data_IF_649890914005
#
_entry.id   IF_649890914005
#
_cell.length_a   1.000
_cell.length_b   1.000
_cell.length_c   1.000
_cell.angle_alpha   90.00
_cell.angle_beta   90.00
_cell.angle_gamma   90.00
#
_symmetry.space_group_name_H-M   'P 1'
#
loop_
_entity.id
_entity.type
_entity.pdbx_description
1 polymer ?
#
# COMPACT_ATOMS: atom_id res chain seq x y z
N UNK A 1 -16.14 -9.63 4.41
CA UNK A 1 -15.45 -10.01 3.76
C UNK A 1 -16.68 -11.15 2.90
N UNK A 2 -16.91 -11.65 3.78
CA UNK A 2 -17.97 -12.92 3.59
C UNK A 2 -18.85 -12.55 2.57
N UNK A 3 -19.59 -11.31 2.92
CA UNK A 3 -20.71 -11.22 1.98
C UNK A 3 -20.35 -10.89 0.70
N UNK A 4 -19.13 -9.81 0.72
CA UNK A 4 -18.24 -9.72 -0.86
C UNK A 4 -17.86 -10.43 -1.55
N UNK A 5 -17.34 -11.84 -0.96
CA UNK A 5 -17.41 -13.21 -1.54
C UNK A 5 -18.45 -14.10 -2.21
N UNK A 6 -19.70 -13.78 -1.36
CA UNK A 6 -20.82 -14.73 -1.90
C UNK A 6 -21.88 -13.99 -2.82
N UNK A 7 -21.45 -12.27 -2.90
CA UNK A 7 -22.57 -11.64 -3.83
C UNK A 7 -22.33 -11.22 -4.89
N UNK A 8 -22.80 -11.10 -6.02
CA UNK A 8 -22.52 -10.44 -7.14
C UNK A 8 -22.72 -8.59 -7.24
N UNK A 9 -22.59 -8.18 -7.86
CA UNK A 9 -22.88 -6.72 -8.23
C UNK A 9 -24.39 -6.37 -8.32
N UNK A 10 -25.06 -7.76 -8.70
CA UNK A 10 -26.25 -7.79 -8.86
C UNK A 10 -27.12 -8.47 -7.75
N UNK A 11 -26.30 -8.79 -6.82
CA UNK A 11 -26.89 -9.29 -5.15
C UNK A 11 -27.40 -10.87 -5.21
N UNK A 12 -27.18 -11.51 -6.59
CA UNK A 12 -26.92 -12.42 -6.75
C UNK A 12 -26.00 -13.48 -5.54
N UNK A 13 -26.02 -14.81 -5.04
CA UNK A 13 -25.54 -15.87 -4.36
C UNK A 13 -24.55 -16.46 -5.64
N UNK A 14 -23.27 -16.06 -5.65
CA UNK A 14 -22.37 -16.56 -6.65
C UNK A 14 -21.40 -17.86 -6.15
N UNK A 15 -21.28 -18.91 -7.20
CA UNK A 15 -20.69 -20.17 -6.64
C UNK A 15 -19.18 -19.95 -6.82
N UNK A 16 -19.15 -19.44 -8.13
CA UNK A 16 -17.90 -18.99 -8.38
C UNK A 16 -17.05 -17.29 -7.56
N UNK A 17 -15.51 -17.35 -7.28
CA UNK A 17 -15.24 -16.26 -6.44
C UNK A 17 -14.86 -15.54 -7.44
N UNK A 18 -14.59 -15.88 -8.70
CA UNK A 18 -14.10 -14.85 -9.64
C UNK A 18 -15.23 -14.10 -10.42
N UNK A 19 -16.47 -13.85 -10.23
CA UNK A 19 -17.74 -13.53 -10.19
C UNK A 19 -18.11 -12.69 -9.17
N UNK A 20 -17.79 -12.94 -8.04
CA UNK A 20 -18.02 -12.06 -6.91
C UNK A 20 -17.35 -10.52 -7.01
N UNK A 21 -18.11 -9.32 -6.25
CA UNK A 21 -18.29 -7.91 -6.47
C UNK A 21 -16.70 -7.84 -5.64
N UNK A 22 -16.49 -8.70 -5.00
CA UNK A 22 -14.89 -8.74 -4.50
C UNK A 22 -13.63 -9.22 -6.03
N UNK A 23 -13.58 -10.07 -6.56
CA UNK A 23 -13.80 -10.03 -7.50
C UNK A 23 -13.29 -8.61 -9.02
N UNK A 24 -14.06 -8.03 -9.04
CA UNK A 24 -14.26 -6.55 -9.63
C UNK A 24 -13.75 -5.65 -8.85
N UNK A 25 -13.66 -5.82 -7.47
CA UNK A 25 -12.63 -4.52 -6.77
C UNK A 25 -11.31 -4.93 -7.01
N UNK A 26 -11.00 -6.28 -6.86
CA UNK A 26 -9.24 -6.67 -7.11
C UNK A 26 -8.76 -6.27 -8.48
N UNK A 27 -9.63 -7.06 -9.72
CA UNK A 27 -9.75 -6.72 -11.04
C UNK A 27 -9.41 -5.08 -10.96
N UNK A 28 -9.87 -3.69 -10.56
CA UNK A 28 -9.95 -2.68 -10.74
C UNK A 28 -8.55 -2.15 -10.27
N UNK A 29 -8.01 -2.71 -8.56
CA UNK A 29 -6.76 -2.11 -8.40
C UNK A 29 -5.76 -3.05 -9.30
N UNK A 30 -5.89 -3.98 -9.44
CA UNK A 30 -4.86 -5.45 -9.96
C UNK A 30 -3.85 -4.85 -11.30
N UNK A 31 -3.97 -3.91 -11.89
CA UNK A 31 -3.46 -2.62 -13.01
C UNK A 31 -2.16 -1.70 -12.15
N UNK A 32 -2.53 -1.65 -11.06
CA UNK A 32 -1.30 -1.00 -10.28
C UNK A 32 -0.64 -2.10 -9.76
N UNK A 33 -0.57 -3.37 -9.47
CA UNK A 33 0.39 -4.13 -8.99
C UNK A 33 0.98 -4.89 -10.28
N UNK A 34 0.35 -4.45 -11.91
CA UNK A 34 0.92 -5.39 -12.82
C UNK A 34 2.36 -4.93 -13.26
N UNK A 35 2.81 -3.82 -13.05
CA UNK A 35 4.57 -3.51 -12.79
C UNK A 35 5.29 -4.14 -11.98
N UNK A 36 4.86 -4.41 -11.28
CA UNK A 36 6.12 -5.12 -9.94
C UNK A 36 5.66 -6.68 -10.14
N UNK A 37 4.68 -7.14 -10.93
CA UNK A 37 4.64 -8.40 -11.40
C UNK A 37 3.66 -9.54 -11.02
N UNK A 38 2.74 -9.04 -10.32
CA UNK A 38 2.17 -9.51 -9.37
C UNK A 38 0.41 -8.96 -9.83
N UNK A 39 -0.06 -8.43 -11.07
CA UNK A 39 -1.39 -7.79 -11.24
C UNK A 39 -2.21 -9.03 -11.31
N UNK A 40 -2.45 -9.75 -9.81
CA UNK A 40 -3.66 -10.65 -10.45
C UNK A 40 -4.85 -9.93 -9.47
N UNK A 41 -5.78 -9.96 -9.70
CA UNK A 41 -7.04 -9.83 -8.87
C UNK A 41 -6.76 -10.60 -7.38
N UNK A 42 -6.82 -11.44 -7.44
CA UNK A 42 -6.48 -12.30 -6.34
C UNK A 42 -5.64 -11.89 -5.55
N UNK A 43 -4.67 -10.96 -5.72
CA UNK A 43 -3.37 -10.84 -4.86
C UNK A 43 -4.03 -9.77 -4.80
N UNK A 44 -4.17 -8.48 -5.08
CA UNK A 44 -4.95 -7.56 -4.82
C UNK A 44 -5.86 -7.41 -4.11
N UNK A 45 -6.64 -8.62 -3.70
CA UNK A 45 -8.07 -8.78 -2.98
C UNK A 45 -7.33 -8.91 -1.58
N UNK A 46 -6.33 -9.98 -2.08
CA UNK A 46 -5.76 -10.52 -0.41
C UNK A 46 -4.90 -8.97 0.02
N UNK A 47 -4.39 -8.45 -0.35
CA UNK A 47 -3.98 -7.04 0.15
C UNK A 47 -5.23 -6.01 0.43
N UNK A 48 -5.91 -6.34 0.43
CA UNK A 48 -7.34 -4.83 0.40
C UNK A 48 -7.58 -5.86 1.98
N UNK A 49 -7.29 -7.17 2.01
CA UNK A 49 -7.85 -7.99 3.61
C UNK A 49 -6.77 -7.91 4.35
N UNK A 50 -5.68 -7.59 3.91
CA UNK A 50 -4.29 -7.35 4.62
C UNK A 50 -4.24 -6.11 4.98
N UNK A 51 -4.78 -5.16 4.61
CA UNK A 51 -5.42 -3.81 5.09
C UNK A 51 -6.15 -3.71 7.06
N UNK A 52 -6.46 -5.27 7.24
CA UNK A 52 -7.85 -5.07 8.54
C UNK A 52 -6.40 -5.90 9.37
N UNK A 53 -5.88 -6.79 8.96
CA UNK A 53 -5.02 -7.26 9.70
C UNK A 53 -3.67 -8.21 8.79
N UNK A 54 -2.23 -7.74 8.88
CA UNK A 54 -1.09 -8.04 8.17
C UNK A 54 -1.20 -10.03 7.95
N UNK A 55 -1.66 -10.80 8.67
CA UNK A 55 -1.63 -12.16 8.65
C UNK A 55 -2.79 -12.93 7.76
N UNK A 56 -3.84 -11.98 7.65
CA UNK A 56 -4.83 -12.57 6.75
C UNK A 56 -4.87 -12.00 5.19
N UNK A 57 -3.33 -11.75 4.88
CA UNK A 57 -3.12 -11.63 3.21
C UNK A 57 -2.93 -12.71 3.43
N UNK A 58 -2.10 -13.84 3.80
CA UNK A 58 -1.75 -15.66 3.15
C UNK A 58 -3.07 -16.61 3.08
N UNK A 59 -3.70 -16.09 4.19
CA UNK A 59 -5.10 -17.27 4.35
C UNK A 59 -6.21 -16.77 3.62
N UNK A 60 -6.32 -15.46 3.32
CA UNK A 60 -7.28 -14.94 2.24
C UNK A 60 -6.63 -15.25 1.10
N UNK A 61 -5.53 -14.93 0.58
CA UNK A 61 -4.83 -15.67 -0.89
C UNK A 61 -4.91 -17.44 -0.95
N UNK A 62 -4.99 -18.20 0.34
CA UNK A 62 -5.07 -19.56 -0.06
C UNK A 62 -6.37 -19.66 -0.09
N UNK A 63 -7.59 -18.80 0.71
CA UNK A 63 -9.28 -19.04 0.27
C UNK A 63 -9.26 -18.73 -0.97
N UNK A 64 -9.38 -17.80 -1.66
CA UNK A 64 -9.56 -17.26 -2.82
C UNK A 64 -8.85 -18.20 -4.45
N UNK A 65 -7.33 -18.74 -4.04
CA UNK A 65 -6.62 -19.50 -4.62
C UNK A 65 -8.09 -20.68 -4.62
N UNK A 66 -8.52 -21.28 -3.90
CA UNK A 66 -9.11 -22.49 -3.78
C UNK A 66 -8.15 -23.84 -3.25
N UNK A 67 -9.21 -24.58 -2.85
CA UNK A 67 -8.52 -26.10 -2.58
C UNK A 67 -7.63 -26.84 -3.89
N UNK A 68 -6.70 -26.73 -3.27
CA UNK A 68 -5.66 -27.68 -4.76
C UNK A 68 -4.80 -26.91 -5.87
N UNK A 69 -4.78 -25.38 -5.49
CA UNK A 69 -3.89 -24.63 -6.24
C UNK A 69 -2.88 -24.35 -5.76
N UNK A 70 -1.70 -24.42 -6.32
CA UNK A 70 -0.27 -24.19 -5.57
C UNK A 70 0.01 -22.84 -5.79
N UNK A 71 0.42 -22.17 -4.77
CA UNK A 71 1.23 -20.49 -5.01
C UNK A 71 1.62 -20.41 -6.05
N UNK A 72 2.75 -21.18 -6.48
CA UNK A 72 3.79 -21.44 -7.29
C UNK A 72 3.37 -21.02 -8.44
N UNK A 73 1.97 -21.02 -9.04
CA UNK A 73 1.17 -20.73 -10.14
C UNK A 73 1.31 -19.56 -10.71
N UNK A 74 0.76 -18.70 -8.81
CA UNK A 74 0.98 -17.15 -8.77
C UNK A 74 1.82 -16.65 -8.97
N UNK A 75 3.18 -17.00 -8.65
CA UNK A 75 4.46 -16.52 -7.77
C UNK A 75 5.17 -16.94 -8.26
N UNK A 76 6.45 -16.54 -9.55
CA UNK A 76 7.85 -16.73 -9.68
C UNK A 76 8.19 -16.33 -8.45
N UNK A 77 9.40 -17.02 -7.79
CA UNK A 77 10.63 -17.00 -6.58
C UNK A 77 10.95 -15.39 -6.42
N UNK A 78 10.79 -14.12 -7.60
CA UNK A 78 11.12 -13.10 -7.29
C UNK A 78 9.78 -11.98 -7.41
N UNK A 79 8.77 -12.19 -7.84
CA UNK A 79 7.51 -11.86 -7.82
C UNK A 79 6.81 -11.97 -6.38
N UNK A 80 7.51 -13.72 -5.59
CA UNK A 80 7.25 -13.86 -4.28
C UNK A 80 8.04 -12.61 -3.41
N UNK A 81 9.13 -12.77 -3.51
CA UNK A 81 10.15 -12.07 -3.05
C UNK A 81 9.61 -10.10 -3.01
N UNK A 82 9.41 -10.15 -4.13
CA UNK A 82 8.67 -8.61 -4.25
C UNK A 82 7.36 -8.48 -3.52
N UNK A 83 6.17 -9.20 -3.85
CA UNK A 83 4.95 -9.27 -2.97
C UNK A 83 5.43 -9.46 -1.15
N UNK A 84 6.54 -9.81 -0.93
CA UNK A 84 6.57 -10.17 0.77
C UNK A 84 7.40 -8.50 1.14
N UNK A 85 8.29 -8.24 0.53
CA UNK A 85 8.60 -6.69 0.42
C UNK A 85 7.43 -5.95 0.64
N UNK A 86 6.66 -6.04 -0.12
CA UNK A 86 5.62 -5.08 -0.36
C UNK A 86 4.54 -5.24 0.83
N UNK A 87 4.11 -6.41 1.24
CA UNK A 87 3.71 -6.66 2.41
C UNK A 87 3.75 -6.08 3.91
N UNK A 88 5.14 -6.37 4.06
CA UNK A 88 6.18 -6.19 5.12
C UNK A 88 5.80 -4.46 5.45
N UNK A 89 6.09 -3.50 3.97
CA UNK A 89 6.41 -2.18 4.43
C UNK A 89 5.08 -1.73 3.87
N UNK A 90 4.10 -2.04 3.44
CA UNK A 90 2.89 -1.57 3.07
C UNK A 90 2.23 -0.71 4.48
N UNK A 91 0.95 0.02 4.49
CA UNK A 91 0.33 0.49 5.25
C UNK A 91 0.43 -0.53 6.74
N UNK A 92 -0.25 0.26 7.74
CA UNK A 92 0.09 -0.29 9.17
C UNK A 92 -1.35 -0.51 9.13
N UNK A 93 -2.04 -1.55 9.85
CA UNK A 93 -3.35 -1.94 10.36
C UNK A 93 -4.22 -0.69 11.08
N UNK A 94 -5.97 -1.03 10.28
CA UNK A 94 -6.71 0.04 11.03
C UNK A 94 -6.09 0.96 12.88
N UNK A 95 -5.90 -0.34 13.36
CA UNK A 95 -5.20 0.09 14.92
C UNK A 95 -4.29 1.05 14.89
N UNK A 96 -3.34 0.68 14.08
CA UNK A 96 -2.38 2.00 13.72
C UNK A 96 -2.91 2.66 14.08
N UNK A 97 -3.55 3.18 12.77
CA UNK A 97 -3.79 4.32 11.87
C UNK A 97 -4.98 5.04 12.81
N UNK A 98 -5.72 4.34 13.40
CA UNK A 98 -6.39 4.88 14.47
C UNK A 98 -5.81 5.70 15.72
N UNK A 99 -4.92 5.08 16.05
CA UNK A 99 -3.81 5.60 16.84
C UNK A 99 -2.93 7.14 16.29
N UNK A 100 -2.17 6.61 15.32
CA UNK A 100 -1.82 8.00 14.70
C UNK A 100 -2.84 9.26 14.58
N UNK A 101 -4.71 8.71 14.18
CA UNK A 101 -4.95 9.96 14.32
C UNK A 101 -5.51 10.24 15.64
N UNK A 102 -5.16 9.79 16.81
CA UNK A 102 -5.87 10.25 18.00
C UNK A 102 -4.44 11.12 18.24
N UNK A 103 -3.20 11.07 18.06
CA UNK A 103 -2.06 11.47 18.68
C UNK A 103 -1.35 13.09 17.72
N UNK A 104 -1.62 12.23 16.50
CA UNK A 104 -1.23 13.69 15.91
C UNK A 104 -2.20 14.42 15.50
N UNK A 105 -3.60 14.51 16.05
CA UNK A 105 -4.47 15.55 15.96
C UNK A 105 -5.30 15.65 14.76
N UNK A 106 -5.32 14.84 14.08
CA UNK A 106 -6.26 14.92 12.61
C UNK A 106 -6.18 13.87 11.69
N UNK A 107 -7.30 13.41 10.88
CA UNK A 107 -7.01 12.79 9.61
C UNK A 107 -5.93 12.93 8.68
N UNK A 108 -5.80 14.10 8.53
CA UNK A 108 -5.39 15.00 7.22
C UNK A 108 -3.40 13.96 7.68
N UNK A 109 -2.95 14.14 9.10
CA UNK A 109 -1.36 13.89 8.74
C UNK A 109 -1.84 11.62 8.88
N UNK A 110 -2.89 11.22 9.22
CA UNK A 110 -3.12 9.92 9.02
C UNK A 110 -2.60 9.67 7.65
N UNK A 111 -3.79 10.16 6.63
CA UNK A 111 -3.83 10.14 5.50
C UNK A 111 -2.77 10.33 4.93
N UNK A 112 -1.87 11.27 5.23
CA UNK A 112 -0.42 11.45 4.56
C UNK A 112 0.63 10.28 5.05
N UNK A 113 0.54 9.99 5.81
CA UNK A 113 1.23 8.94 6.65
C UNK A 113 1.14 7.83 5.51
N UNK A 114 -0.50 6.86 5.57
CA UNK A 114 -0.80 5.98 4.86
C UNK A 114 -0.42 6.14 3.15
N UNK A 115 -0.41 7.60 2.67
CA UNK A 115 0.12 7.14 1.18
C UNK A 115 1.46 7.54 1.36
N UNK A 116 2.11 7.98 1.65
CA UNK A 116 3.71 7.89 2.10
C UNK A 116 3.98 6.38 2.10
N UNK A 117 3.46 6.05 2.94
CA UNK A 117 3.89 4.42 3.37
C UNK A 117 3.94 3.45 2.00
N UNK A 118 2.40 3.30 1.74
CA UNK A 118 2.18 2.77 0.41
C UNK A 118 3.15 3.25 -1.00
N UNK A 119 3.45 4.46 -1.11
CA UNK A 119 4.25 4.99 -1.92
C UNK A 119 6.20 3.81 -1.99
N UNK A 120 6.21 4.36 -0.48
CA UNK A 120 7.92 3.65 -0.25
C UNK A 120 7.87 2.07 -0.65
N UNK A 121 6.97 1.54 0.03
CA UNK A 121 6.12 0.41 0.09
C UNK A 121 6.34 -0.02 -1.31
N UNK A 122 5.79 0.17 -2.42
CA UNK A 122 5.51 0.37 -3.91
C UNK A 122 7.11 0.77 -4.58
N UNK A 123 7.84 1.15 -4.31
CA UNK A 123 9.19 1.51 -5.14
C UNK A 123 10.19 0.43 -4.40
N UNK A 124 10.46 0.28 -3.03
CA UNK A 124 10.78 -1.32 -2.76
C UNK A 124 10.56 -1.82 -3.21
N UNK A 125 9.15 -2.39 -3.12
CA UNK A 125 8.57 -4.26 -4.38
C UNK A 125 9.31 -4.10 -5.43
N UNK A 126 8.90 -2.64 -6.46
CA UNK A 126 9.63 -2.26 -7.64
C UNK A 126 11.22 -2.57 -7.96
N UNK A 127 12.12 -2.15 -6.59
CA UNK A 127 13.66 -2.19 -6.58
C UNK A 127 13.48 -4.04 -6.82
N UNK A 128 13.35 -4.58 -5.55
CA UNK A 128 13.13 -5.63 -5.15
C UNK A 128 12.88 -6.71 -6.73
N UNK A 129 11.66 -6.48 -7.37
CA UNK A 129 11.50 -7.13 -8.52
C UNK A 129 12.36 -6.92 -9.70
N UNK A 130 12.94 -5.69 -9.90
CA UNK A 130 13.46 -5.31 -10.73
C UNK A 130 15.13 -6.11 -10.53
N UNK A 131 16.11 -6.12 -9.15
CA UNK A 131 16.46 -6.55 -8.99
C UNK A 131 16.85 -8.73 -8.98
N UNK A 132 15.52 -8.81 -8.37
CA UNK A 132 15.27 -10.30 -9.01
C UNK A 132 15.54 -10.73 -9.91
N UNK A 133 14.81 -10.06 -11.46
CA UNK A 133 15.13 -10.27 -12.81
C UNK A 133 16.54 -9.96 -13.33
N UNK A 134 16.85 -8.78 -12.90
CA UNK A 134 18.23 -8.72 -13.12
C UNK A 134 19.28 -10.30 -12.81
N UNK A 135 18.79 -10.68 -11.39
CA UNK A 135 19.77 -12.10 -10.85
C UNK A 135 19.42 -13.04 -12.07
N UNK A 136 18.11 -13.13 -12.13
CA UNK A 136 18.07 -14.06 -12.98
C UNK A 136 18.18 -14.56 -14.67
N UNK A 137 18.45 -12.86 -15.03
CA UNK A 137 18.40 -12.65 -16.95
C UNK A 137 16.95 -12.49 -17.42
N UNK A 138 16.05 -12.24 -16.55
CA UNK A 138 14.94 -11.64 -17.40
C UNK A 138 14.47 -10.25 -17.26
N UNK A 139 15.41 -9.72 -17.73
CA UNK A 139 15.78 -8.34 -17.90
C UNK A 139 13.97 -7.81 -18.99
N UNK A 140 13.88 -8.48 -19.81
CA UNK A 140 12.95 -8.59 -20.98
C UNK A 140 11.77 -8.14 -20.66
N UNK A 141 11.30 -8.83 -18.86
CA UNK A 141 10.09 -8.87 -18.32
C UNK A 141 9.73 -7.64 -17.57
N UNK A 142 10.53 -7.00 -17.30
CA UNK A 142 10.81 -5.49 -17.25
C UNK A 142 10.18 -4.17 -17.62
N UNK A 143 8.98 -4.22 -17.18
CA UNK A 143 8.03 -2.86 -18.41
C UNK A 143 8.26 -1.13 -17.67
N UNK A 144 8.63 -0.87 -19.37
CA UNK A 144 9.07 0.54 -18.89
C UNK A 144 8.25 1.20 -18.25
N UNK A 145 6.79 1.11 -18.13
CA UNK A 145 5.29 2.07 -17.50
C UNK A 145 6.29 1.73 -15.76
N UNK A 146 6.81 0.26 -15.39
CA UNK A 146 7.16 0.49 -13.93
C UNK A 146 7.99 1.54 -13.87
N UNK A 147 9.02 2.21 -14.25
CA UNK A 147 10.37 2.82 -14.42
C UNK A 147 9.70 4.19 -14.39
N UNK A 148 8.47 4.40 -14.98
CA UNK A 148 7.92 5.87 -15.31
C UNK A 148 7.16 6.22 -14.07
N UNK A 149 6.28 5.06 -13.20
CA UNK A 149 5.80 5.06 -12.10
C UNK A 149 6.77 5.56 -10.73
N UNK A 150 7.72 4.32 -10.58
CA UNK A 150 9.21 4.68 -9.66
C UNK A 150 9.11 6.12 -9.63
N UNK A 151 9.47 6.72 -10.95
CA UNK A 151 9.71 8.04 -11.19
C UNK A 151 8.81 9.05 -10.76
N UNK A 152 7.79 8.80 -11.12
CA UNK A 152 6.68 10.05 -11.10
C UNK A 152 6.45 9.78 -8.83
N UNK A 153 6.32 8.92 -8.67
CA UNK A 153 5.89 8.17 -6.85
C UNK A 153 7.54 8.96 -6.01
N UNK A 154 8.15 8.92 -6.56
CA UNK A 154 9.52 9.53 -5.54
C UNK A 154 9.84 10.53 -6.12
N UNK A 155 8.92 11.43 -7.74
CA UNK A 155 9.51 12.89 -7.25
C UNK A 155 7.94 13.16 -6.62
N UNK A 156 6.91 12.66 -6.37
CA UNK A 156 5.90 13.03 -5.61
C UNK A 156 6.19 12.93 -3.86
N UNK A 157 7.04 12.00 -3.49
CA UNK A 157 7.79 11.89 -2.13
C UNK A 157 8.88 13.00 -2.07
N UNK A 158 9.51 13.30 -2.87
CA UNK A 158 10.57 14.38 -3.03
C UNK A 158 9.65 15.93 -2.40
N UNK A 159 8.65 16.13 -3.37
CA UNK A 159 8.32 17.39 -3.97
C UNK A 159 7.48 17.35 -1.79
N UNK A 160 6.81 16.17 -1.68
CA UNK A 160 6.12 16.26 -0.24
C UNK A 160 7.34 16.75 0.89
N UNK A 161 8.15 16.05 0.71
CA UNK A 161 9.57 16.36 1.81
C UNK A 161 10.18 17.45 1.61
N UNK A 162 10.31 18.21 0.53
CA UNK A 162 10.71 19.34 0.29
C UNK A 162 9.40 20.43 1.11
N UNK A 163 8.12 20.52 0.58
CA UNK A 163 6.95 20.95 1.51
C UNK A 163 6.97 21.20 3.14
N UNK A 164 7.09 19.76 3.27
CA UNK A 164 7.10 19.75 5.09
C UNK A 164 8.34 20.30 5.70
N UNK A 165 9.76 20.79 4.83
CA UNK A 165 10.51 20.78 5.41
C UNK A 165 10.76 22.53 5.24
N UNK A 166 10.19 23.37 4.51
CA UNK A 166 9.75 24.56 4.65
C UNK A 166 8.77 24.91 5.73
N UNK A 167 7.75 23.86 5.94
CA UNK A 167 6.40 24.49 7.01
C UNK A 167 7.40 24.36 8.50
N UNK A 168 8.29 23.78 8.71
CA UNK A 168 9.21 23.77 9.63
C UNK A 168 10.09 24.63 9.51
N UNK A 169 10.78 25.10 8.99
CA UNK A 169 11.88 26.28 8.99
C UNK A 169 10.87 27.66 8.79
N UNK A 170 9.36 27.61 8.53
CA UNK A 170 8.91 28.61 8.50
C UNK A 170 8.03 29.24 9.46
N UNK A 171 8.62 27.41 10.37
CA UNK A 171 7.73 27.57 11.83
C UNK A 171 8.18 28.91 12.71
N UNK A 172 8.32 29.99 13.56
CA UNK A 172 8.99 30.55 13.85
C UNK A 172 9.68 29.74 14.98
N UNK A 173 10.86 29.52 15.10
CA UNK A 173 11.60 29.59 16.32
C UNK A 173 11.46 30.41 17.25
N UNK A 174 10.61 29.63 18.61
CA UNK A 174 9.87 30.31 19.87
C UNK A 174 10.72 29.43 20.61
N UNK A 175 11.75 29.99 20.55
CA UNK A 175 12.98 29.78 21.40
C UNK A 175 13.57 30.93 22.49
N UNK A 176 12.76 31.28 22.84
CA UNK A 176 13.09 32.12 23.80
C UNK A 176 11.49 32.65 24.46
N UNK A 177 11.03 31.37 25.13
CA UNK A 177 9.52 31.26 25.91
C UNK A 177 10.91 31.67 27.57
N UNK A 178 11.32 33.64 27.85
CA UNK A 178 11.52 33.04 28.97
C UNK A 178 11.24 34.93 29.33
N UNK A 179 9.92 35.49 28.78
CA UNK A 179 9.28 36.47 29.56
C UNK A 179 8.26 36.26 28.66
N UNK A 180 7.26 35.76 29.41
CA UNK A 180 5.88 35.54 29.67
C UNK A 180 5.25 35.94 30.52
N UNK A 181 5.64 37.38 30.87
CA UNK A 181 5.11 37.91 31.54
C UNK A 181 2.95 38.52 30.57
N UNK A 182 2.02 37.44 31.58
CA UNK A 182 0.57 37.98 31.31
C UNK A 182 0.10 38.94 30.18
N UNK A 183 -0.21 38.62 29.07
CA UNK A 183 -1.29 38.31 28.60
C UNK A 183 -0.92 37.79 26.62
N UNK A 184 -2.02 36.65 26.79
CA UNK A 184 -2.71 36.05 25.59
C UNK A 184 -1.35 35.98 24.55
N UNK A 185 -0.89 34.39 24.85
CA UNK A 185 -0.09 33.35 23.77
C UNK A 185 -1.71 32.71 23.56
N UNK A 186 -1.57 32.85 22.71
CA UNK A 186 -2.94 32.31 21.71
C UNK A 186 -2.26 30.80 21.27
N UNK A 187 -1.79 29.83 21.24
CA UNK A 187 -1.36 29.16 20.29
C UNK A 187 -2.56 28.14 19.95
N UNK A 188 -2.62 28.14 19.27
CA UNK A 188 -3.79 27.28 18.08
C UNK A 188 -2.91 25.88 17.28
#
# INVERSE_FOLDING_TARGET
>A
IWFLQTFDAHLNVVEDVDTSLLACIGGFIAPLFAPLGYGDWRVSTALMTGFMAKESVVSTLTQVMGEGVDLTMLFTPVTAMAFLAFVLLYTPCVASIATVRSEQGGTRAALEMIVLQCGIAWIVSFVVYAFGLLATGGISQLSPIGFAAVAIIALGICMYLEIQNKDIELAPACSNCRDCDNTSCGCH
#
